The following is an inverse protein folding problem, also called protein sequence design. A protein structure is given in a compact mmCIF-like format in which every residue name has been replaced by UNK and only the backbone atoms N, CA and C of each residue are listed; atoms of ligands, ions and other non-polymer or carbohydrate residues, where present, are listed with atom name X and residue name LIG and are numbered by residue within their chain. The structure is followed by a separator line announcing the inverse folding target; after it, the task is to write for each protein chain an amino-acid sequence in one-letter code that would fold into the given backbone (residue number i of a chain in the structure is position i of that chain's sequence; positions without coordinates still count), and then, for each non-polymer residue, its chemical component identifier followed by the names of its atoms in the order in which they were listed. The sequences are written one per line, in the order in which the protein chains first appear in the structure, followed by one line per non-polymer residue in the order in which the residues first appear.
data_IF_068768800274
#
_entry.id   IF_068768800274
#
_cell.length_a   1.000
_cell.length_b   1.000
_cell.length_c   1.000
_cell.angle_alpha   90.00
_cell.angle_beta   90.00
_cell.angle_gamma   90.00
#
_symmetry.space_group_name_H-M   'P 1'
#
loop_
_entity.id
_entity.type
_entity.pdbx_description
1 polymer ?
#
# COMPACT_ATOMS: atom_id res chain seq x y z
N UNK A 1 27.73 7.50 13.57
CA UNK A 1 27.53 7.38 15.12
C UNK A 1 26.02 6.57 14.59
N UNK A 2 24.74 7.25 14.20
CA UNK A 2 23.04 6.68 14.48
C UNK A 2 23.39 5.75 13.05
N UNK A 3 23.31 5.73 12.33
CA UNK A 3 23.96 4.64 10.41
C UNK A 3 24.65 4.23 10.85
N UNK A 4 26.06 3.64 11.30
CA UNK A 4 26.37 2.80 11.45
C UNK A 4 26.21 1.94 12.82
N UNK A 5 25.32 2.12 13.79
CA UNK A 5 24.92 1.66 14.46
C UNK A 5 23.56 0.71 14.34
N UNK A 6 22.97 1.17 13.58
CA UNK A 6 21.91 0.77 12.53
C UNK A 6 22.16 -0.28 11.30
N UNK A 7 23.27 -0.15 10.96
CA UNK A 7 24.01 -0.83 10.14
C UNK A 7 24.54 -2.37 10.78
N UNK A 8 25.03 -2.18 12.16
CA UNK A 8 25.39 -2.96 12.93
C UNK A 8 24.78 -3.58 13.33
N UNK A 9 22.83 -3.74 13.90
CA UNK A 9 22.10 -3.76 14.44
C UNK A 9 21.26 -4.83 13.23
N UNK A 10 20.94 -4.19 11.97
CA UNK A 10 19.96 -5.24 11.33
C UNK A 10 20.58 -5.26 9.75
N UNK A 11 21.84 -5.06 9.81
CA UNK A 11 22.61 -5.42 7.82
C UNK A 11 23.48 -6.22 8.58
N UNK A 12 24.40 -6.45 9.68
CA UNK A 12 25.40 -6.93 9.85
C UNK A 12 26.13 -8.63 9.85
N UNK A 13 24.30 -9.27 10.40
CA UNK A 13 24.54 -10.77 10.71
C UNK A 13 23.31 -11.06 9.14
N UNK A 14 23.64 -11.94 8.64
CA UNK A 14 23.11 -12.61 7.13
C UNK A 14 21.21 -13.43 7.62
N UNK A 15 21.34 -13.97 8.91
CA UNK A 15 20.03 -14.27 9.53
C UNK A 15 19.14 -13.20 9.72
N UNK A 16 19.41 -12.24 10.69
CA UNK A 16 18.70 -10.94 10.66
C UNK A 16 18.89 -9.96 9.80
N UNK A 17 19.62 -9.87 8.62
CA UNK A 17 19.09 -9.40 7.76
C UNK A 17 18.18 -9.89 6.94
N UNK A 18 18.35 -11.21 6.46
CA UNK A 18 17.09 -12.05 6.08
C UNK A 18 15.56 -11.68 6.65
N UNK A 19 15.40 -11.86 8.10
CA UNK A 19 14.39 -11.62 8.77
C UNK A 19 13.97 -9.99 8.41
N UNK A 20 14.63 -8.97 8.56
CA UNK A 20 14.32 -7.63 8.09
C UNK A 20 14.02 -7.46 6.83
N UNK A 21 14.24 -7.76 5.66
CA UNK A 21 14.45 -7.87 4.55
C UNK A 21 13.05 -8.64 4.40
N UNK A 22 12.26 -9.61 4.53
CA UNK A 22 11.26 -10.31 4.67
C UNK A 22 9.99 -9.28 5.33
N UNK A 23 10.54 -9.35 6.33
CA UNK A 23 9.66 -8.03 7.49
C UNK A 23 9.21 -6.88 6.88
N UNK A 24 10.32 -6.17 5.72
CA UNK A 24 9.95 -5.23 5.35
C UNK A 24 9.24 -5.11 3.76
N UNK A 25 9.62 -6.43 3.44
CA UNK A 25 8.76 -6.51 1.94
C UNK A 25 7.33 -6.81 2.89
N UNK A 26 6.72 -7.25 3.79
CA UNK A 26 5.67 -7.71 4.18
C UNK A 26 4.61 -6.61 4.60
N UNK A 27 5.69 -5.48 5.28
CA UNK A 27 4.96 -4.38 5.12
C UNK A 27 5.17 -3.55 4.17
N UNK A 28 6.05 -3.10 3.73
CA UNK A 28 6.27 -2.40 2.61
C UNK A 28 5.25 -2.80 1.24
N UNK A 29 4.64 -3.96 0.75
CA UNK A 29 3.34 -4.26 0.44
C UNK A 29 2.14 -3.54 0.38
N UNK A 30 2.04 -3.57 1.75
CA UNK A 30 0.76 -3.09 2.21
C UNK A 30 0.55 -1.56 2.29
N UNK A 31 1.65 -0.53 2.67
CA UNK A 31 1.69 0.35 2.63
C UNK A 31 2.10 0.98 1.25
N UNK A 32 2.95 0.45 0.24
CA UNK A 32 2.56 0.70 -1.20
C UNK A 32 0.96 0.43 -1.69
N UNK A 33 0.52 -0.61 -1.58
CA UNK A 33 -0.88 -0.88 -2.36
C UNK A 33 -1.75 0.09 -1.99
N UNK A 34 -2.20 0.45 -0.52
CA UNK A 34 -2.66 1.40 0.28
C UNK A 34 -2.52 3.12 -0.33
N UNK A 35 -1.46 3.40 0.23
CA UNK A 35 -1.14 4.52 -0.81
C UNK A 35 -1.05 5.04 -2.11
N UNK A 36 -1.20 3.82 -3.20
CA UNK A 36 -1.66 3.87 -4.14
C UNK A 36 -2.91 4.19 -4.39
N UNK A 37 -3.58 3.13 -4.51
CA UNK A 37 -4.81 2.75 -4.03
C UNK A 37 -5.67 4.52 -3.50
N UNK A 38 -5.39 4.89 -2.50
CA UNK A 38 -5.77 6.15 -2.21
C UNK A 38 -5.64 7.04 -3.00
N UNK A 39 -4.74 7.42 -3.52
CA UNK A 39 -3.92 8.33 -4.91
C UNK A 39 -5.18 7.91 -5.96
N UNK A 40 -5.50 7.23 -6.82
CA UNK A 40 -5.75 6.61 -7.28
C UNK A 40 -7.04 7.12 -7.26
N UNK A 41 -7.97 6.50 -5.99
CA UNK A 41 -8.98 7.05 -5.87
C UNK A 41 -9.73 8.27 -5.74
N UNK A 42 -8.63 9.15 -5.20
CA UNK A 42 -8.82 10.85 -4.78
C UNK A 42 -8.42 11.51 -6.07
N UNK A 43 -8.03 10.96 -6.99
CA UNK A 43 -7.33 10.98 -8.81
C UNK A 43 -8.48 11.00 -9.44
N UNK A 44 -9.32 9.87 -9.15
CA UNK A 44 -10.61 9.42 -9.94
C UNK A 44 -11.93 9.29 -9.37
N UNK A 45 -12.10 10.38 -8.05
CA UNK A 45 -13.39 10.60 -7.49
C UNK A 45 -14.22 10.93 -8.53
N UNK A 46 -15.75 10.25 -8.04
CA UNK A 46 -16.49 10.32 -8.95
C UNK A 46 -16.89 9.55 -9.95
N UNK A 47 -15.85 9.40 -10.12
CA UNK A 47 -15.44 8.27 -11.80
C UNK A 47 -15.39 6.67 -11.58
N UNK A 48 -15.05 6.03 -10.08
CA UNK A 48 -15.15 4.95 -9.82
C UNK A 48 -16.86 4.48 -9.34
N UNK A 49 -16.93 3.07 -9.69
CA UNK A 49 -18.16 2.73 -9.49
C UNK A 49 -18.88 2.71 -8.28
N UNK A 50 -17.65 3.18 -7.13
CA UNK A 50 -18.33 2.81 -5.64
C UNK A 50 -19.11 4.36 -5.48
N UNK A 51 -18.41 5.15 -5.82
CA UNK A 51 -18.81 6.97 -6.18
C UNK A 51 -20.18 6.94 -7.02
N UNK A 52 -20.47 6.09 -7.99
CA UNK A 52 -21.98 6.29 -8.87
C UNK A 52 -23.08 5.50 -8.54
N UNK A 53 -22.62 4.72 -7.88
CA UNK A 53 -24.10 3.13 -7.75
C UNK A 53 -24.94 3.56 -6.88
N UNK A 54 -25.08 4.79 -6.13
CA UNK A 54 -25.76 5.27 -5.72
C UNK A 54 -27.10 6.28 -6.31
N UNK A 55 -26.71 6.42 -7.61
CA UNK A 55 -27.08 7.33 -9.20
C UNK A 55 -27.33 6.90 -10.35
N UNK A 56 -27.11 5.33 -10.21
CA UNK A 56 -27.97 4.76 -11.37
C UNK A 56 -29.26 5.25 -12.14
N UNK A 57 -29.34 5.56 -13.16
CA UNK A 57 -31.14 5.38 -13.60
C UNK A 57 -31.83 4.31 -12.99
N UNK A 58 -33.19 4.72 -12.60
CA UNK A 58 -33.77 3.25 -12.38
C UNK A 58 -33.65 2.49 -13.82
N UNK A 59 -33.74 1.17 -13.86
CA UNK A 59 -33.80 0.09 -14.83
C UNK A 59 -35.03 0.30 -15.50
N UNK A 60 -34.69 0.70 -16.89
CA UNK A 60 -36.19 0.83 -17.69
C UNK A 60 -36.58 -0.26 -17.76
N UNK A 61 -37.97 -0.94 -17.37
CA UNK A 61 -38.26 -2.05 -17.66
C UNK A 61 -39.11 -1.90 -19.15
N UNK A 62 -38.54 -2.58 -20.03
CA UNK A 62 -38.95 -3.62 -21.09
C UNK A 62 -40.49 -3.77 -21.18
#
# INVERSE_FOLDING_TARGET
MVFEAFYKTFMSRSSVYVGVVIAGALVGEKVVNNGFDALWESRNKGKLYKDIVGNFPPMEEE
#
